data_IF_659155361643
#
_entry.id   IF_659155361643
#
_cell.length_a   1.000
_cell.length_b   1.000
_cell.length_c   1.000
_cell.angle_alpha   90.00
_cell.angle_beta   90.00
_cell.angle_gamma   90.00
#
_symmetry.space_group_name_H-M   'P 1'
#
loop_
_entity.id
_entity.type
_entity.pdbx_description
1 polymer ?
#
# COMPACT_ATOMS: atom_id res chain seq x y z
N UNK A 1 -13.84 30.46 13.22
CA UNK A 1 -14.51 29.18 13.99
C UNK A 1 -15.81 28.36 13.66
N UNK A 2 -15.86 27.13 13.05
CA UNK A 2 -16.81 26.44 12.26
C UNK A 2 -18.29 26.33 13.40
N UNK A 3 -18.05 25.23 14.30
CA UNK A 3 -19.22 25.79 15.76
C UNK A 3 -19.59 27.05 16.00
N UNK A 4 -19.10 28.53 15.52
CA UNK A 4 -19.48 29.07 15.45
C UNK A 4 -20.20 29.66 14.88
N UNK A 5 -20.60 29.78 13.12
CA UNK A 5 -21.69 29.92 11.95
C UNK A 5 -22.40 29.97 12.22
N UNK A 6 -23.35 30.67 11.66
CA UNK A 6 -24.79 30.95 11.26
C UNK A 6 -25.64 29.80 11.52
N UNK A 7 -25.05 28.78 10.45
CA UNK A 7 -25.71 27.81 9.78
C UNK A 7 -25.74 26.96 11.32
N UNK A 8 -24.57 26.55 12.14
CA UNK A 8 -24.69 26.10 13.49
C UNK A 8 -25.67 26.54 14.74
N UNK A 9 -25.69 27.64 14.28
CA UNK A 9 -26.54 28.42 15.14
C UNK A 9 -27.77 28.49 15.16
N UNK A 10 -28.48 28.74 13.53
CA UNK A 10 -29.83 28.32 13.42
C UNK A 10 -30.18 27.04 13.26
N UNK A 11 -29.27 26.44 13.22
CA UNK A 11 -30.07 24.68 12.98
C UNK A 11 -29.63 24.35 14.88
N UNK A 12 -29.08 24.53 15.90
CA UNK A 12 -29.16 24.61 17.10
C UNK A 12 -30.57 25.37 17.46
N UNK A 13 -31.36 26.37 17.22
CA UNK A 13 -32.42 26.86 17.51
C UNK A 13 -33.79 26.54 16.72
N UNK A 14 -33.08 25.55 15.65
CA UNK A 14 -34.32 25.33 14.51
C UNK A 14 -34.63 23.88 14.90
N UNK A 15 -35.65 22.62 14.29
CA UNK A 15 -36.16 21.41 14.42
C UNK A 15 -35.71 20.54 13.82
N UNK A 16 -34.89 21.27 12.30
CA UNK A 16 -34.38 20.15 11.43
C UNK A 16 -33.14 19.41 11.86
N UNK A 17 -33.02 18.04 11.15
CA UNK A 17 -31.58 17.64 11.22
C UNK A 17 -30.37 18.21 10.51
N UNK A 18 -28.75 18.07 11.15
CA UNK A 18 -27.75 18.47 10.33
C UNK A 18 -27.10 17.29 9.95
N UNK A 19 -26.51 17.38 8.50
CA UNK A 19 -25.53 16.80 8.31
C UNK A 19 -24.41 17.31 8.38
N UNK A 20 -23.32 17.17 8.89
CA UNK A 20 -22.11 17.21 8.94
C UNK A 20 -20.97 16.20 8.53
N UNK A 21 -20.31 16.77 7.32
CA UNK A 21 -19.54 16.12 6.66
C UNK A 21 -17.70 16.54 7.27
N UNK A 22 -16.93 15.84 7.73
CA UNK A 22 -15.74 16.53 8.39
C UNK A 22 -14.65 15.49 7.14
N UNK A 23 -14.38 16.19 5.80
CA UNK A 23 -13.58 15.99 5.34
C UNK A 23 -11.97 16.12 5.74
N UNK A 24 -11.11 15.04 5.24
CA UNK A 24 -9.73 14.69 5.59
C UNK A 24 -9.02 15.30 7.07
N UNK A 25 -9.68 14.34 8.14
CA UNK A 25 -9.30 14.60 9.15
C UNK A 25 -7.74 14.95 9.42
N UNK A 26 -7.21 13.76 8.98
CA UNK A 26 -5.82 13.61 8.77
C UNK A 26 -4.77 14.55 8.62
N UNK A 27 -5.33 15.54 7.85
CA UNK A 27 -4.80 16.79 7.51
C UNK A 27 -5.06 17.61 8.86
N UNK A 28 -6.03 18.02 9.57
CA UNK A 28 -5.74 18.42 10.94
C UNK A 28 -4.97 18.21 11.92
N UNK A 29 -4.98 16.91 11.64
CA UNK A 29 -4.27 16.27 13.17
C UNK A 29 -3.04 16.28 12.65
N UNK A 30 -2.57 16.96 11.51
CA UNK A 30 -0.66 17.50 11.56
C UNK A 30 -0.54 18.85 12.26
N UNK A 31 -1.67 19.66 12.15
CA UNK A 31 -1.02 21.15 12.22
C UNK A 31 -1.70 21.03 13.51
N UNK A 32 -2.70 20.49 14.25
CA UNK A 32 -3.57 20.80 15.79
C UNK A 32 -3.45 19.78 16.45
N UNK A 33 -2.47 19.35 17.34
CA UNK A 33 -2.17 17.74 17.82
C UNK A 33 -3.52 17.57 18.92
N UNK A 34 -4.10 18.49 19.58
CA UNK A 34 -5.39 18.63 20.33
C UNK A 34 -6.83 18.34 19.39
N UNK A 35 -6.85 18.10 18.25
CA UNK A 35 -8.36 18.98 17.69
C UNK A 35 -9.01 17.62 17.58
N UNK A 36 -8.69 16.30 17.70
CA UNK A 36 -9.64 15.28 18.32
C UNK A 36 -10.52 15.51 19.94
N UNK A 37 -9.79 16.00 20.83
CA UNK A 37 -10.23 16.60 22.12
C UNK A 37 -11.34 17.61 21.76
N UNK A 38 -10.52 18.94 21.06
CA UNK A 38 -11.66 19.91 20.84
C UNK A 38 -12.77 19.75 19.65
N UNK A 39 -12.55 18.59 18.87
CA UNK A 39 -13.58 18.31 17.59
C UNK A 39 -14.59 17.47 18.91
N UNK A 40 -14.70 16.36 20.00
CA UNK A 40 -15.45 16.09 20.62
C UNK A 40 -16.10 16.79 21.89
N UNK A 41 -15.26 17.63 21.95
CA UNK A 41 -15.78 19.12 23.08
C UNK A 41 -17.02 19.22 22.20
N UNK A 42 -16.91 20.07 20.93
CA UNK A 42 -17.76 20.88 19.97
C UNK A 42 -19.02 19.91 20.06
N UNK A 43 -18.44 18.82 19.70
CA UNK A 43 -19.84 17.77 18.95
C UNK A 43 -20.50 17.68 20.59
N UNK A 44 -20.25 17.37 21.79
CA UNK A 44 -20.61 17.41 23.09
C UNK A 44 -21.88 17.88 23.55
N UNK A 45 -21.69 19.48 23.12
CA UNK A 45 -22.20 20.44 23.11
C UNK A 45 -23.51 20.76 22.17
N UNK A 46 -23.70 19.99 21.22
CA UNK A 46 -24.66 19.89 20.21
C UNK A 46 -25.53 18.80 20.59
N UNK A 47 -26.67 19.40 20.34
CA UNK A 47 -28.35 18.18 20.13
C UNK A 47 -28.07 17.05 18.92
N UNK A 48 -27.38 15.84 20.07
CA UNK A 48 -26.93 14.65 18.94
C UNK A 48 -27.84 14.11 18.67
N UNK A 49 -29.59 14.24 19.34
CA UNK A 49 -30.14 13.77 18.37
C UNK A 49 -30.83 14.35 17.25
N UNK A 50 -30.51 15.47 16.83
CA UNK A 50 -30.61 15.52 15.31
C UNK A 50 -29.44 15.76 14.82
N UNK A 51 -28.34 15.64 15.03
CA UNK A 51 -27.01 15.73 14.22
C UNK A 51 -26.57 14.58 13.89
N UNK A 52 -25.96 14.46 12.44
CA UNK A 52 -25.32 13.49 11.81
C UNK A 52 -23.98 13.56 11.39
N UNK A 53 -22.60 12.66 11.57
CA UNK A 53 -21.64 13.34 11.58
C UNK A 53 -21.14 12.17 10.56
N UNK A 54 -20.12 12.57 9.86
CA UNK A 54 -19.62 11.80 8.34
C UNK A 54 -18.10 12.68 8.47
N UNK A 55 -17.15 11.13 8.71
CA UNK A 55 -15.74 11.95 9.12
C UNK A 55 -15.13 11.17 7.88
N UNK A 56 -14.39 11.64 7.21
CA UNK A 56 -13.37 10.86 6.22
C UNK A 56 -12.08 11.00 6.60
N UNK A 57 -10.91 10.43 6.64
CA UNK A 57 -9.98 10.01 7.14
C UNK A 57 -8.85 9.25 6.30
N UNK A 58 -7.63 9.53 6.37
CA UNK A 58 -7.23 8.17 5.93
C UNK A 58 -6.52 7.03 6.90
N UNK A 59 -7.10 5.76 6.02
CA UNK A 59 -6.95 4.79 7.74
C UNK A 59 -6.00 4.71 8.11
N UNK A 60 -4.58 4.79 7.99
CA UNK A 60 -2.96 5.15 9.31
C UNK A 60 -3.60 6.15 10.10
N UNK A 61 -4.35 7.30 9.77
CA UNK A 61 -4.43 8.22 10.64
C UNK A 61 -6.03 8.72 11.39
N UNK A 62 -6.33 7.38 10.87
CA UNK A 62 -7.62 7.06 12.13
C UNK A 62 -7.37 6.66 13.28
N UNK A 63 -7.68 8.02 14.38
CA UNK A 63 -7.14 7.58 16.10
C UNK A 63 -8.22 6.69 16.58
N UNK A 64 -8.02 5.94 17.21
CA UNK A 64 -8.42 5.00 18.63
C UNK A 64 -9.39 5.74 19.40
N UNK A 65 -8.50 7.00 19.77
CA UNK A 65 -9.32 7.79 21.05
C UNK A 65 -10.39 8.36 19.92
N UNK A 66 -10.59 8.86 18.87
CA UNK A 66 -11.18 9.16 18.44
C UNK A 66 -12.66 8.52 18.75
N UNK A 67 -12.74 7.45 17.74
CA UNK A 67 -13.52 5.86 17.38
C UNK A 67 -14.16 5.81 19.42
N UNK A 68 -13.63 5.82 20.18
CA UNK A 68 -14.20 5.66 21.57
C UNK A 68 -14.71 6.92 21.82
N UNK A 69 -14.61 8.04 21.66
CA UNK A 69 -15.00 9.49 21.50
C UNK A 69 -16.48 9.80 21.58
N UNK A 70 -16.52 9.05 20.24
CA UNK A 70 -17.67 9.28 19.11
C UNK A 70 -18.61 7.97 19.88
N UNK A 71 -18.06 6.74 20.15
CA UNK A 71 -18.98 5.77 20.69
C UNK A 71 -19.46 6.29 21.97
N UNK A 72 -18.96 6.96 22.65
CA UNK A 72 -18.97 7.47 23.96
C UNK A 72 -19.97 8.56 24.01
N UNK A 73 -20.57 9.37 22.94
CA UNK A 73 -21.12 10.61 22.35
C UNK A 73 -21.98 9.89 21.93
N UNK A 74 -22.41 8.91 21.07
CA UNK A 74 -24.06 8.29 20.24
C UNK A 74 -23.95 6.99 20.56
N UNK A 75 -23.00 6.19 21.25
CA UNK A 75 -23.42 4.58 21.50
C UNK A 75 -22.78 4.03 21.00
N UNK A 76 -22.57 2.77 20.76
CA UNK A 76 -22.01 1.71 20.15
C UNK A 76 -22.58 1.54 18.82
N UNK A 77 -23.62 1.63 18.99
CA UNK A 77 -24.94 1.03 17.89
C UNK A 77 -25.22 2.30 17.05
N UNK A 78 -24.70 3.51 17.13
CA UNK A 78 -24.63 4.47 16.15
C UNK A 78 -23.43 4.54 15.46
N UNK A 79 -22.70 4.44 15.88
CA UNK A 79 -21.30 4.57 15.23
C UNK A 79 -20.55 3.70 14.58
N UNK A 80 -20.80 3.82 12.95
CA UNK A 80 -20.12 3.04 12.10
C UNK A 80 -18.92 3.09 11.60
N UNK A 81 -17.36 2.72 11.52
CA UNK A 81 -16.23 3.15 10.86
C UNK A 81 -16.41 1.90 9.95
N UNK A 82 -16.08 2.42 8.58
CA UNK A 82 -16.03 2.07 7.04
C UNK A 82 -14.70 2.87 6.67
N UNK A 83 -14.26 1.36 5.33
CA UNK A 83 -12.97 1.45 4.90
C UNK A 83 -14.03 1.26 3.48
N UNK A 84 -13.50 2.63 2.31
CA UNK A 84 -13.75 2.15 1.04
C UNK A 84 -13.44 1.19 0.60
N UNK A 85 -13.69 0.55 -0.30
CA UNK A 85 -12.83 -0.78 -1.04
C UNK A 85 -12.05 -0.18 -2.19
N UNK A 86 -11.93 -1.42 -3.12
CA UNK A 86 -11.36 -1.26 -4.11
C UNK A 86 -12.43 -0.99 -5.56
N UNK A 87 -11.67 -0.83 -6.64
CA UNK A 87 -12.55 0.22 -7.90
C UNK A 87 -12.92 -1.62 -8.25
N UNK A 88 -14.07 -1.51 -8.54
CA UNK A 88 -14.56 -2.84 -9.94
C UNK A 88 -14.15 -2.99 -11.22
N UNK A 89 -14.07 -3.69 -11.73
CA UNK A 89 -13.88 -3.70 -13.18
C UNK A 89 -15.10 -2.55 -14.22
N UNK A 90 -15.92 -2.51 -13.88
CA UNK A 90 -16.93 -1.57 -14.23
C UNK A 90 -16.07 -0.49 -14.21
N UNK A 91 -16.03 0.17 -13.03
CA UNK A 91 -15.70 1.43 -12.42
C UNK A 91 -13.95 1.57 -13.10
N UNK A 92 -13.34 0.89 -13.58
CA UNK A 92 -12.36 1.10 -14.42
C UNK A 92 -12.56 0.90 -15.78
N UNK A 93 -13.33 0.35 -16.48
CA UNK A 93 -13.90 0.62 -17.53
C UNK A 93 -14.50 1.87 -17.78
N UNK A 94 -15.36 2.37 -16.80
CA UNK A 94 -16.01 3.94 -17.02
C UNK A 94 -15.11 5.29 -17.20
N UNK A 95 -13.78 4.35 -16.02
CA UNK A 95 -12.55 5.56 -15.98
C UNK A 95 -12.37 5.86 -17.51
N UNK A 96 -11.97 4.37 -18.37
CA UNK A 96 -11.26 4.50 -19.35
C UNK A 96 -11.82 5.38 -20.86
N UNK A 97 -13.58 4.71 -20.29
CA UNK A 97 -14.44 5.47 -21.70
C UNK A 97 -14.65 6.93 -21.00
N UNK A 98 -14.40 7.71 -20.22
CA UNK A 98 -14.33 9.20 -19.39
C UNK A 98 -13.18 9.68 -20.22
N UNK A 99 -12.17 9.09 -20.61
CA UNK A 99 -10.97 9.52 -21.45
C UNK A 99 -11.29 8.90 -22.85
N UNK A 100 -12.55 8.62 -23.44
CA UNK A 100 -12.26 8.49 -24.41
C UNK A 100 -11.39 6.91 -25.25
N UNK A 101 -11.25 6.07 -24.22
CA UNK A 101 -10.28 5.30 -24.39
C UNK A 101 -11.29 4.30 -24.88
N UNK A 102 -11.16 3.04 -25.72
CA UNK A 102 -11.92 1.66 -25.81
C UNK A 102 -11.74 0.94 -24.23
N UNK A 103 -12.78 0.70 -23.53
CA UNK A 103 -12.75 0.22 -22.23
C UNK A 103 -12.40 -1.18 -22.61
N UNK A 104 -12.71 -2.00 -23.47
CA UNK A 104 -12.44 -3.28 -23.88
C UNK A 104 -10.52 -3.84 -23.97
N UNK A 105 -9.94 -2.63 -24.92
CA UNK A 105 -8.81 -3.17 -25.13
C UNK A 105 -7.66 -2.61 -24.10
N UNK A 106 -8.38 -1.63 -23.24
CA UNK A 106 -7.64 -1.17 -21.98
C UNK A 106 -7.37 -2.34 -21.03
N UNK A 107 -8.58 -2.66 -20.89
CA UNK A 107 -9.09 -3.98 -20.06
C UNK A 107 -8.16 -4.99 -19.97
N UNK A 108 -8.06 -5.37 -21.17
CA UNK A 108 -7.08 -6.68 -22.12
C UNK A 108 -5.62 -5.88 -21.88
N UNK A 109 -5.34 -4.93 -22.12
CA UNK A 109 -4.00 -4.81 -21.93
C UNK A 109 -3.87 -4.56 -20.44
N UNK A 110 -4.76 -4.47 -19.35
CA UNK A 110 -4.21 -4.68 -18.20
C UNK A 110 -4.01 -5.61 -17.49
N UNK A 111 -4.58 -6.47 -17.99
CA UNK A 111 -4.86 -7.91 -17.90
C UNK A 111 -3.62 -8.69 -18.03
N UNK A 112 -3.07 -8.38 -19.50
CA UNK A 112 -2.29 -9.09 -20.39
C UNK A 112 -0.76 -8.53 -19.34
N UNK A 113 -1.06 -7.38 -18.87
CA UNK A 113 0.61 -6.97 -18.49
C UNK A 113 0.18 -7.41 -17.17
N UNK A 114 -0.27 -7.72 -16.13
CA UNK A 114 -0.60 -8.13 -14.79
C UNK A 114 -0.64 -6.98 -14.05
N UNK A 115 -1.21 -5.80 -14.73
CA UNK A 115 -1.31 -4.41 -14.17
C UNK A 115 -2.41 -4.81 -12.59
N UNK A 116 -3.60 -5.57 -13.18
CA UNK A 116 -4.86 -5.15 -12.24
C UNK A 116 -4.02 -5.18 -10.73
N UNK A 117 -3.42 -4.99 -10.05
CA UNK A 117 -3.28 -4.70 -8.45
C UNK A 117 -3.04 -3.34 -8.58
N UNK A 118 -2.61 -2.70 -9.38
CA UNK A 118 -2.61 -1.09 -10.00
C UNK A 118 -4.04 -0.27 -10.52
N UNK A 119 -4.55 -1.30 -11.16
CA UNK A 119 -6.09 -0.70 -11.70
C UNK A 119 -6.98 -0.46 -10.67
N UNK A 120 -7.14 -1.38 -9.92
CA UNK A 120 -8.41 -1.63 -8.30
C UNK A 120 -8.01 -0.36 -7.68
N UNK A 121 -7.20 0.61 -7.38
CA UNK A 121 -7.08 1.94 -6.84
C UNK A 121 -7.32 2.87 -7.92
N UNK A 122 -7.62 4.08 -7.28
CA UNK A 122 -8.13 5.55 -8.13
C UNK A 122 -6.63 5.98 -8.76
N UNK A 123 -5.60 6.44 -7.58
CA UNK A 123 -4.71 7.10 -8.24
C UNK A 123 -3.66 6.12 -8.92
N UNK A 124 -3.38 5.00 -8.52
CA UNK A 124 -2.59 4.11 -9.66
C UNK A 124 -3.32 3.55 -11.20
N UNK A 125 -4.56 3.25 -10.74
CA UNK A 125 -5.53 3.62 -12.45
C UNK A 125 -5.08 4.90 -12.85
N UNK A 126 -5.02 6.15 -12.08
CA UNK A 126 -4.83 7.33 -12.81
C UNK A 126 -3.38 7.05 -13.99
N UNK A 127 -2.27 6.92 -13.15
CA UNK A 127 -1.09 5.92 -13.78
C UNK A 127 -1.05 5.13 -14.92
N UNK A 128 -2.10 4.27 -14.60
CA UNK A 128 -1.97 3.39 -15.60
C UNK A 128 -2.83 4.11 -17.13
N UNK A 129 -3.64 5.01 -16.51
CA UNK A 129 -4.59 5.83 -18.23
C UNK A 129 -3.50 6.89 -18.39
N UNK A 130 -2.64 7.42 -17.56
CA UNK A 130 -1.97 8.34 -17.99
C UNK A 130 -0.68 7.85 -19.39
N UNK A 131 -0.04 6.63 -18.73
CA UNK A 131 0.72 5.65 -19.43
C UNK A 131 0.08 5.32 -21.23
N UNK A 132 -0.80 4.65 -20.75
CA UNK A 132 -1.71 4.33 -22.17
C UNK A 132 -2.32 5.13 -22.64
N UNK A 133 -2.41 6.88 -22.52
CA UNK A 133 -2.81 8.19 -22.94
C UNK A 133 -1.42 7.90 -24.29
N UNK A 134 -0.26 8.18 -23.97
CA UNK A 134 0.87 8.52 -24.51
C UNK A 134 1.41 7.20 -25.29
N UNK A 135 0.74 6.19 -24.91
CA UNK A 135 1.32 4.83 -26.00
C UNK A 135 0.65 4.07 -26.77
N UNK A 136 -0.93 4.11 -26.69
CA UNK A 136 -2.05 3.10 -26.67
C UNK A 136 -1.57 1.58 -26.48
N UNK A 137 -0.85 1.57 -25.42
CA UNK A 137 -0.49 0.14 -24.75
C UNK A 137 0.60 0.46 -24.03
N UNK A 138 -0.25 -0.69 -22.71
CA UNK A 138 0.90 -0.73 -21.20
C UNK A 138 1.90 -1.15 -21.80
N UNK A 139 3.28 -1.09 -20.55
CA UNK A 139 4.59 -1.40 -21.32
C UNK A 139 4.82 -3.55 -20.71
N UNK A 140 5.34 -3.73 -22.16
CA UNK A 140 5.29 -5.50 -22.15
C UNK A 140 6.58 -5.08 -20.89
N UNK A 141 6.89 -4.68 -20.07
CA UNK A 141 8.35 -5.18 -18.87
C UNK A 141 7.65 -4.68 -17.67
N UNK A 142 7.32 -5.88 -17.07
CA UNK A 142 6.00 -5.82 -15.41
C UNK A 142 7.62 -5.32 -14.83
N UNK A 143 9.01 -5.49 -14.97
CA UNK A 143 9.34 -5.02 -13.92
C UNK A 143 9.57 -3.41 -13.92
N UNK A 144 9.77 -2.86 -14.85
CA UNK A 144 9.52 -1.16 -14.66
C UNK A 144 8.23 -0.69 -14.47
N UNK A 145 6.90 -1.66 -15.02
CA UNK A 145 5.41 -1.27 -14.69
C UNK A 145 5.13 -1.89 -13.36
N UNK A 146 5.93 -2.60 -12.33
CA UNK A 146 5.43 -2.39 -10.86
C UNK A 146 6.81 -1.55 -10.03
N UNK A 147 7.92 -1.19 -10.99
CA UNK A 147 8.65 -0.11 -9.81
C UNK A 147 8.05 1.49 -10.34
N UNK A 148 7.24 2.07 -11.52
CA UNK A 148 6.73 3.01 -11.47
C UNK A 148 5.29 2.75 -10.74
N UNK A 149 4.44 1.64 -10.55
CA UNK A 149 3.48 1.62 -9.88
C UNK A 149 3.72 1.48 -8.09
N UNK A 150 4.70 1.17 -7.94
CA UNK A 150 4.74 1.26 -6.56
C UNK A 150 5.48 2.95 -6.32
N UNK A 151 6.17 3.36 -6.72
CA UNK A 151 6.99 4.76 -7.26
C UNK A 151 5.07 5.76 -6.84
N UNK A 152 4.38 5.73 -7.68
CA UNK A 152 3.30 6.25 -7.40
C UNK A 152 2.71 6.30 -6.24
N UNK A 153 2.52 4.91 -5.87
CA UNK A 153 1.91 4.72 -4.50
C UNK A 153 2.46 5.21 -3.24
N UNK A 154 4.10 5.56 -3.37
CA UNK A 154 4.90 6.18 -2.92
C UNK A 154 4.88 8.06 -2.63
N UNK A 155 4.02 8.50 -4.00
CA UNK A 155 3.56 9.84 -3.46
C UNK A 155 2.23 10.79 -2.78
N UNK A 156 2.90 11.69 -2.82
CA UNK A 156 1.76 12.21 -1.62
C UNK A 156 0.93 12.90 -2.63
N UNK A 157 -0.45 12.57 -3.31
CA UNK A 157 -1.28 13.31 -4.09
C UNK A 157 -1.96 14.45 -3.20
N UNK A 158 -2.05 14.90 -2.38
CA UNK A 158 -2.79 16.07 -1.57
C UNK A 158 -2.03 17.34 -1.61
N UNK A 159 -2.29 17.79 -2.23
CA UNK A 159 -2.05 19.19 -2.06
C UNK A 159 -1.85 20.05 -0.96
N UNK A 160 -2.63 19.85 0.34
CA UNK A 160 -2.60 20.37 1.02
C UNK A 160 -1.69 19.84 2.16
N UNK A 161 -1.49 18.96 1.50
CA UNK A 161 -0.14 17.83 2.93
C UNK A 161 0.79 18.36 2.32
N UNK A 162 0.90 18.74 0.82
CA UNK A 162 2.11 18.87 -0.09
C UNK A 162 2.61 20.74 0.72
N UNK A 163 1.85 21.35 0.82
CA UNK A 163 1.68 22.61 0.92
C UNK A 163 1.97 23.09 2.69
N UNK A 164 1.47 22.23 3.20
CA UNK A 164 1.21 22.58 4.71
C UNK A 164 2.86 22.75 4.97
N UNK A 165 3.79 22.12 4.20
CA UNK A 165 4.92 21.42 4.53
C UNK A 165 4.89 20.66 5.96
N UNK A 166 4.01 19.77 6.39
CA UNK A 166 3.20 19.06 7.47
C UNK A 166 4.11 18.01 7.47
N UNK A 167 5.80 18.35 7.57
CA UNK A 167 7.46 17.20 7.11
C UNK A 167 6.79 15.93 7.05
N UNK A 168 6.14 16.06 5.65
CA UNK A 168 7.01 14.76 4.73
C UNK A 168 8.44 14.58 4.99
N UNK A 169 8.94 13.58 6.00
CA UNK A 169 9.79 13.59 6.44
C UNK A 169 10.84 12.85 5.06
N UNK A 170 10.47 12.38 3.90
CA UNK A 170 10.88 11.26 3.02
C UNK A 170 10.36 11.70 1.56
N UNK A 171 10.88 11.98 1.06
CA UNK A 171 10.69 11.70 -0.69
C UNK A 171 10.22 10.51 -1.01
N UNK A 172 9.50 10.12 -2.59
CA UNK A 172 8.85 9.07 -2.48
C UNK A 172 10.18 7.76 -2.82
N UNK A 173 11.31 8.43 -3.40
CA UNK A 173 12.59 7.71 -3.10
C UNK A 173 12.38 7.14 -2.43
N UNK A 174 12.75 7.87 -1.00
CA UNK A 174 12.93 7.12 0.35
C UNK A 174 11.75 6.82 0.96
N UNK A 175 11.01 6.57 0.86
CA UNK A 175 9.42 6.08 0.88
C UNK A 175 9.39 4.44 0.37
N UNK A 176 9.70 4.53 -1.12
CA UNK A 176 9.97 3.17 -1.42
C UNK A 176 11.16 2.19 -0.90
N UNK A 177 12.38 3.16 -1.01
CA UNK A 177 13.68 2.04 -0.20
C UNK A 177 13.02 1.49 1.20
N UNK A 178 12.64 2.48 2.36
CA UNK A 178 11.87 1.83 3.60
C UNK A 178 10.63 1.00 2.85
N UNK A 179 9.92 0.70 2.29
CA UNK A 179 9.17 0.24 1.93
C UNK A 179 9.73 -1.30 1.28
N UNK A 180 10.44 -1.45 0.41
CA UNK A 180 11.64 -2.32 0.34
C UNK A 180 12.00 -3.28 1.64
N UNK A 181 12.92 -2.46 2.56
CA UNK A 181 12.99 -3.24 3.44
C UNK A 181 11.51 -3.90 4.53
N UNK A 182 10.78 -3.04 4.66
CA UNK A 182 9.37 -3.85 4.83
C UNK A 182 9.14 -4.84 4.44
N UNK A 183 9.32 -5.17 2.50
CA UNK A 183 8.63 -6.16 2.65
C UNK A 183 9.83 -7.06 2.77
N UNK A 184 10.98 -7.21 2.51
CA UNK A 184 12.40 -8.07 2.81
C UNK A 184 11.96 -8.77 4.34
N UNK A 185 11.61 -7.99 5.25
CA UNK A 185 11.38 -8.48 6.47
C UNK A 185 9.97 -9.29 6.49
N UNK A 186 9.18 -8.59 5.96
CA UNK A 186 7.61 -8.99 6.15
C UNK A 186 7.49 -10.65 5.11
N UNK A 187 8.34 -10.56 3.97
CA UNK A 187 8.15 -12.00 3.25
C UNK A 187 8.90 -12.83 3.58
N UNK A 188 10.14 -12.29 4.20
CA UNK A 188 11.43 -14.00 4.45
C UNK A 188 11.34 -14.02 6.13
N UNK A 189 10.54 -12.57 6.60
CA UNK A 189 9.82 -13.41 8.14
C UNK A 189 8.82 -14.17 8.21
N UNK A 190 8.37 -14.73 7.05
CA UNK A 190 6.85 -15.04 6.72
C UNK A 190 5.95 -14.33 8.04
N UNK A 191 5.87 -12.59 7.68
CA UNK A 191 4.99 -12.05 8.93
C UNK A 191 3.74 -11.43 7.79
N UNK A 192 2.68 -11.59 8.45
CA UNK A 192 1.27 -11.46 7.79
C UNK A 192 0.98 -9.67 7.75
N UNK A 193 1.72 -8.73 8.91
CA UNK A 193 1.40 -7.42 9.10
C UNK A 193 2.57 -6.78 10.15
N UNK A 194 2.65 -5.44 10.05
CA UNK A 194 3.53 -4.64 10.93
C UNK A 194 2.66 -4.27 11.75
N UNK A 195 2.92 -4.25 12.86
CA UNK A 195 2.49 -3.84 14.42
C UNK A 195 2.40 -2.38 15.15
N UNK A 196 2.09 -1.49 15.21
CA UNK A 196 2.17 -0.05 15.39
C UNK A 196 2.21 0.27 16.31
N UNK A 197 2.02 -0.35 17.53
CA UNK A 197 0.81 -0.12 18.88
C UNK A 197 2.08 -0.03 19.60
N UNK A 198 2.25 0.98 20.50
CA UNK A 198 3.06 1.62 21.50
C UNK A 198 3.88 0.72 22.60
N UNK A 199 3.77 -0.69 22.70
CA UNK A 199 4.11 -1.78 23.07
C UNK A 199 4.01 -2.93 22.87
N UNK A 200 5.73 -3.97 22.61
CA UNK A 200 5.39 -5.14 22.09
C UNK A 200 4.91 -6.16 22.95
N UNK A 201 4.06 -5.41 23.75
CA UNK A 201 2.97 -6.44 24.80
C UNK A 201 1.39 -6.22 23.77
N UNK A 202 1.43 -7.70 23.17
CA UNK A 202 0.08 -7.58 22.73
C UNK A 202 0.41 -7.53 20.87
N UNK A 203 1.82 -7.93 20.25
CA UNK A 203 2.35 -8.08 18.86
C UNK A 203 1.59 -9.80 18.81
N UNK A 204 0.72 -9.90 17.33
CA UNK A 204 0.90 -10.85 17.26
C UNK A 204 1.44 -11.91 16.48
N UNK A 205 1.55 -13.62 17.11
CA UNK A 205 2.51 -14.23 16.55
C UNK A 205 3.22 -13.97 14.98
N UNK A 206 2.25 -13.58 14.45
CA UNK A 206 2.26 -13.50 13.17
C UNK A 206 2.67 -12.39 12.57
N UNK A 207 2.73 -11.40 13.22
CA UNK A 207 3.22 -10.19 12.79
C UNK A 207 4.93 -9.40 13.30
N UNK A 208 5.20 -8.38 12.55
CA UNK A 208 6.80 -7.79 13.04
C UNK A 208 6.30 -6.50 13.79
N UNK A 209 7.06 -6.21 14.79
CA UNK A 209 6.75 -4.90 15.58
C UNK A 209 7.59 -3.94 14.58
N UNK A 210 7.08 -2.62 14.68
CA UNK A 210 7.47 -1.69 13.81
C UNK A 210 9.17 -1.52 14.21
N UNK A 211 9.32 -1.37 15.69
CA UNK A 211 10.27 -1.09 16.02
C UNK A 211 11.56 -1.86 16.39
N UNK A 212 11.35 -3.27 15.66
CA UNK A 212 11.83 -4.43 14.96
C UNK A 212 12.67 -3.87 13.70
N UNK A 213 12.15 -3.28 13.10
CA UNK A 213 12.35 -2.45 11.74
C UNK A 213 14.17 -1.57 11.76
N UNK A 214 13.16 -0.28 12.95
CA UNK A 214 13.84 0.77 13.13
C UNK A 214 15.60 0.46 12.94
N UNK A 215 16.22 1.33 12.76
CA UNK A 215 17.87 1.72 12.51
C UNK A 215 18.23 1.22 11.19
N UNK A 216 19.61 1.22 11.43
CA UNK A 216 20.29 0.35 10.00
C UNK A 216 20.07 1.76 8.72
N UNK A 217 20.42 1.55 7.55
CA UNK A 217 19.94 2.68 6.05
C UNK A 217 19.50 1.92 5.30
N UNK A 218 18.67 2.85 4.47
CA UNK A 218 18.20 2.68 3.85
C UNK A 218 18.09 3.49 2.27
N UNK A 219 18.50 2.97 1.09
CA UNK A 219 18.53 3.87 -0.10
C UNK A 219 19.93 3.95 -0.34
N UNK A 220 20.02 4.99 -1.88
CA UNK A 220 20.83 4.83 -2.59
C UNK A 220 21.45 6.34 -2.63
N UNK A 221 22.54 6.64 -3.23
CA UNK A 221 22.71 8.24 -3.32
C UNK A 221 22.49 8.84 -2.03
N UNK A 222 21.78 10.46 -3.04
CA UNK A 222 21.02 11.20 -2.26
C UNK A 222 20.05 11.17 -1.64
N UNK A 223 19.20 9.16 -1.82
CA UNK A 223 18.05 9.10 -0.66
C UNK A 223 18.18 7.87 0.31
N UNK A 224 19.40 8.16 0.82
CA UNK A 224 19.97 7.26 1.69
C UNK A 224 19.98 8.10 3.36
N UNK A 225 18.70 7.19 3.65
CA UNK A 225 18.39 7.57 5.02
C UNK A 225 18.52 6.50 6.57
N UNK A 226 18.55 6.98 7.83
CA UNK A 226 18.30 6.47 8.50
C UNK A 226 17.03 6.07 9.03
N UNK A 227 16.34 4.55 8.99
CA UNK A 227 14.94 4.38 9.69
C UNK A 227 14.59 4.93 11.52
N UNK A 228 14.04 5.76 11.34
CA UNK A 228 13.61 5.33 12.78
C UNK A 228 12.07 5.56 13.05
N UNK A 229 10.82 4.92 13.44
CA UNK A 229 9.63 4.74 14.23
C UNK A 229 8.77 6.47 12.94
N UNK A 230 9.33 7.19 13.54
CA UNK A 230 8.10 8.37 13.10
C UNK A 230 8.44 8.15 11.23
N UNK A 231 9.84 8.08 10.42
CA UNK A 231 9.99 7.45 8.89
C UNK A 231 8.96 6.32 8.47
N UNK A 232 9.01 5.05 9.76
CA UNK A 232 8.42 3.86 9.58
C UNK A 232 7.18 3.97 9.46
N UNK A 233 6.33 4.55 9.97
CA UNK A 233 4.94 5.27 10.14
C UNK A 233 4.26 6.18 8.94
N UNK A 234 5.57 7.06 8.61
CA UNK A 234 5.44 7.67 7.24
C UNK A 234 4.81 6.57 5.91
N UNK A 235 5.77 5.97 6.38
CA UNK A 235 5.63 4.63 4.88
C UNK A 235 5.22 3.74 4.96
N UNK A 236 4.43 3.08 6.32
CA UNK A 236 2.79 2.90 6.47
C UNK A 236 2.01 3.17 5.71
N UNK A 237 2.02 4.53 6.04
CA UNK A 237 0.95 5.53 5.85
C UNK A 237 0.31 5.96 3.93
N UNK A 238 1.72 5.09 3.24
CA UNK A 238 1.38 5.70 2.02
C UNK A 238 0.15 4.08 1.46
N UNK A 239 -0.01 4.38 -0.37
CA UNK A 239 -0.99 3.69 -0.64
C UNK A 239 -0.16 2.13 -1.02
N UNK A 240 1.05 1.82 -0.43
CA UNK A 240 1.63 0.55 -0.47
C UNK A 240 1.39 -0.61 1.06
N UNK A 241 0.25 0.14 1.82
CA UNK A 241 0.03 -0.76 2.92
C UNK A 241 -1.66 0.18 2.88
N UNK A 242 -2.16 -1.25 4.11
CA UNK A 242 -3.68 -0.98 4.16
C UNK A 242 -3.97 -1.67 6.11
N UNK A 243 -4.96 -0.84 6.31
CA UNK A 243 -4.91 -1.56 7.63
C UNK A 243 -5.52 -2.73 7.73
N UNK A 244 -5.37 -3.54 8.61
CA UNK A 244 -5.78 -4.67 8.98
C UNK A 244 -6.24 -5.22 10.49
N UNK A 245 -6.63 -4.17 10.94
CA UNK A 245 -7.31 -3.83 12.37
C UNK A 245 -6.36 -2.66 13.19
N UNK A 246 -6.59 -2.73 14.29
CA UNK A 246 -5.98 -1.99 15.71
C UNK A 246 -4.74 -1.71 15.22
N UNK A 247 -3.79 -1.00 15.16
CA UNK A 247 -2.35 -1.39 15.06
C UNK A 247 -1.62 -1.86 14.47
N UNK A 248 -2.45 -2.45 13.37
CA UNK A 248 -2.03 -3.47 12.62
C UNK A 248 -2.12 -3.03 11.06
N UNK A 249 -0.75 -2.74 10.01
CA UNK A 249 -0.41 -2.44 8.62
C UNK A 249 0.11 -3.49 7.72
N UNK A 250 -1.29 -4.13 6.86
CA UNK A 250 -0.85 -4.95 6.11
C UNK A 250 -0.07 -4.28 4.48
N UNK A 251 0.55 -4.97 3.92
CA UNK A 251 0.63 -4.85 1.98
C UNK A 251 -1.13 -4.58 1.53
N UNK A 252 -1.01 -3.43 1.21
CA UNK A 252 -2.28 -3.14 -0.16
C UNK A 252 -2.89 -4.21 -0.90
N UNK A 253 -1.65 -4.98 -1.15
CA UNK A 253 -1.76 -6.05 -2.63
C UNK A 253 -0.30 -6.86 -2.24
N UNK A 254 -0.70 -8.13 -2.29
CA UNK A 254 0.49 -8.82 -2.00
C UNK A 254 1.80 -9.22 -2.92
N UNK A 255 1.33 -8.55 -4.35
CA UNK A 255 2.12 -8.73 -5.33
C UNK A 255 3.62 -7.84 -5.06
N UNK A 256 3.09 -6.66 -4.35
CA UNK A 256 4.04 -5.33 -4.29
C UNK A 256 4.96 -5.82 -2.95
N UNK A 257 4.94 -6.54 -2.27
CA UNK A 257 5.38 -7.27 -1.14
C UNK A 257 6.39 -8.14 -1.74
N UNK A 258 5.82 -9.09 -2.42
CA UNK A 258 6.96 -9.88 -3.58
C UNK A 258 8.14 -8.97 -4.42
N UNK A 259 7.37 -8.42 -5.47
CA UNK A 259 8.27 -7.46 -6.03
C UNK A 259 9.44 -6.40 -5.61
N UNK A 260 8.85 -5.97 -4.18
CA UNK A 260 9.53 -4.81 -3.39
C UNK A 260 10.99 -6.01 -2.47
N UNK A 261 10.10 -6.98 -2.24
CA UNK A 261 10.84 -7.94 -1.69
C UNK A 261 12.51 -8.47 -2.23
N UNK A 262 12.13 -8.85 -3.50
CA UNK A 262 12.80 -9.36 -4.54
C UNK A 262 13.61 -8.30 -4.88
N UNK A 263 13.31 -6.70 -5.23
CA UNK A 263 14.22 -5.32 -5.43
C UNK A 263 15.07 -5.34 -4.49
N UNK A 264 14.55 -5.45 -3.13
CA UNK A 264 15.41 -5.32 -1.74
C UNK A 264 16.95 -5.96 -1.81
N UNK A 265 16.65 -7.35 -2.19
CA UNK A 265 17.68 -8.50 -2.74
C UNK A 265 18.59 -7.97 -3.68
N UNK A 266 18.13 -7.19 -5.11
CA UNK A 266 19.13 -6.77 -5.76
C UNK A 266 19.47 -6.04 -5.58
N UNK A 267 19.08 -4.71 -5.21
CA UNK A 267 19.47 -3.65 -5.21
C UNK A 267 21.12 -3.73 -3.70
N UNK A 268 20.45 -4.57 -2.80
CA UNK A 268 21.45 -4.85 -1.88
C UNK A 268 22.55 -5.80 -2.12
N UNK A 269 22.81 -6.23 -3.77
CA UNK A 269 23.68 -6.92 -4.30
C UNK A 269 23.82 -8.10 -3.24
N UNK A 270 23.02 -8.74 -3.09
CA UNK A 270 22.72 -10.00 -2.15
C UNK A 270 23.45 -11.37 -2.95
N UNK A 271 24.56 -11.99 -2.99
CA UNK A 271 25.23 -12.67 -3.81
C UNK A 271 24.01 -14.16 -3.65
N UNK A 272 23.99 -14.38 -5.11
CA UNK A 272 22.85 -15.51 -5.85
C UNK A 272 22.88 -16.59 -5.01
N UNK A 273 24.04 -17.01 -3.92
CA UNK A 273 23.88 -18.31 -3.25
C UNK A 273 23.09 -17.63 -1.84
N UNK A 274 23.07 -16.93 -1.41
CA UNK A 274 22.28 -16.56 -0.37
C UNK A 274 21.09 -16.49 -0.57
N UNK A 275 20.52 -16.01 -2.26
CA UNK A 275 19.38 -15.66 -2.44
C UNK A 275 18.93 -16.98 -2.30
N UNK A 276 19.10 -17.93 -3.56
CA UNK A 276 18.97 -19.39 -3.50
C UNK A 276 18.98 -19.70 -2.52
N UNK A 277 19.47 -19.91 -1.67
CA UNK A 277 19.02 -20.41 0.06
C UNK A 277 18.10 -19.84 0.78
N UNK A 278 17.38 -18.60 0.73
CA UNK A 278 16.30 -17.88 1.21
C UNK A 278 15.02 -18.69 0.40
N UNK A 279 15.20 -19.02 -0.75
CA UNK A 279 14.03 -19.02 -1.90
C UNK A 279 13.89 -20.63 -1.88
N UNK A 280 14.69 -21.19 -1.50
CA UNK A 280 14.72 -22.72 -1.65
C UNK A 280 14.43 -23.82 -0.73
N UNK A 281 14.09 -25.26 -0.85
CA UNK A 281 14.10 -25.89 -0.24
C UNK A 281 14.08 -27.40 -0.92
N UNK A 282 15.24 -28.06 -0.03
CA UNK A 282 15.85 -29.34 -0.42
C UNK A 282 14.70 -30.40 -0.12
N UNK A 283 13.88 -31.03 -0.96
CA UNK A 283 13.29 -32.23 -0.03
C UNK A 283 13.14 -33.54 -0.70
N UNK A 284 12.57 -34.70 -0.59
CA UNK A 284 13.04 -35.93 -1.47
C UNK A 284 12.61 -35.70 -2.67
N UNK A 285 11.42 -34.71 -3.14
CA UNK A 285 11.51 -34.57 -4.44
C UNK A 285 12.31 -33.75 -4.84
N UNK A 286 13.58 -33.39 -4.54
CA UNK A 286 14.59 -32.42 -4.97
C UNK A 286 14.47 -30.96 -4.63
N UNK A 287 15.56 -30.20 -5.66
CA UNK A 287 15.50 -28.68 -4.46
C UNK A 287 14.53 -27.80 -5.39
N UNK A 288 13.34 -27.40 -4.59
CA UNK A 288 12.48 -26.65 -5.56
C UNK A 288 12.56 -24.83 -4.52
N UNK A 289 11.78 -24.21 -5.63
CA UNK A 289 11.33 -22.98 -4.92
C UNK A 289 10.24 -23.39 -3.67
N UNK A 290 10.46 -22.83 -2.19
CA UNK A 290 9.15 -22.72 -1.39
C UNK A 290 8.10 -22.32 -1.37
N UNK A 291 6.98 -23.00 -1.90
CA UNK A 291 5.81 -22.15 -2.47
C UNK A 291 5.53 -20.88 -2.60
N UNK A 292 5.34 -20.15 -0.68
CA UNK A 292 5.20 -19.20 -0.70
C UNK A 292 6.02 -18.08 -1.17
N UNK A 293 6.81 -18.65 -1.94
CA UNK A 293 8.23 -17.50 -2.26
C UNK A 293 8.27 -17.90 -4.01
N UNK A 294 7.24 -18.43 -4.54
CA UNK A 294 7.40 -18.56 -5.97
C UNK A 294 7.20 -17.32 -6.97
N UNK A 295 6.48 -16.28 -6.29
CA UNK A 295 6.46 -14.87 -7.05
C UNK A 295 7.83 -13.77 -6.76
N UNK A 296 8.31 -14.46 -5.62
CA UNK A 296 9.50 -13.41 -5.16
C UNK A 296 10.97 -14.50 -6.36
N UNK A 297 10.62 -15.75 -6.36
CA UNK A 297 12.04 -16.37 -7.30
C UNK A 297 11.19 -16.05 -8.57
N UNK A 298 10.18 -15.41 -9.58
CA UNK A 298 9.75 -15.28 -10.42
C UNK A 298 10.56 -13.97 -10.52
N UNK A 299 10.07 -13.30 -9.69
CA UNK A 299 10.66 -11.43 -9.86
C UNK A 299 12.41 -11.62 -9.92
N UNK A 300 12.91 -12.19 -9.31
CA UNK A 300 14.30 -12.25 -8.75
C UNK A 300 15.06 -12.73 -10.78
N UNK A 301 14.22 -13.99 -11.20
CA UNK A 301 14.59 -14.51 -11.97
C UNK A 301 14.40 -13.49 -13.11
N UNK A 302 13.05 -12.61 -12.96
CA UNK A 302 12.90 -11.97 -13.95
C UNK A 302 14.03 -10.82 -14.20
N UNK A 303 15.01 -10.36 -13.50
CA UNK A 303 15.81 -9.65 -12.66
C UNK A 303 17.75 -9.44 -12.45
N UNK A 304 17.55 -11.13 -12.46
CA UNK A 304 18.88 -11.47 -12.38
C UNK A 304 19.17 -13.50 -13.68
N UNK A 305 19.55 -13.23 -14.55
CA UNK A 305 19.89 -14.21 -15.32
C UNK A 305 20.72 -15.52 -14.24
N UNK A 306 21.37 -15.16 -13.52
CA UNK A 306 21.93 -16.29 -12.87
C UNK A 306 21.02 -16.73 -11.86
N UNK A 307 20.12 -15.97 -11.14
CA UNK A 307 18.36 -16.74 -10.26
C UNK A 307 18.09 -17.63 -11.58
N UNK A 308 17.67 -17.02 -12.12
CA UNK A 308 16.43 -17.72 -13.33
C UNK A 308 17.24 -19.04 -13.94
N UNK A 309 18.45 -18.91 -14.11
CA UNK A 309 19.74 -19.93 -14.97
C UNK A 309 19.83 -21.46 -13.88
N UNK A 310 19.79 -20.95 -12.72
CA UNK A 310 19.60 -22.01 -11.51
C UNK A 310 18.12 -22.45 -11.30
N UNK A 311 17.22 -21.80 -11.30
CA UNK A 311 16.12 -22.08 -10.71
C UNK A 311 15.15 -22.98 -12.01
N UNK A 312 15.48 -22.66 -13.38
CA UNK A 312 14.79 -22.90 -14.65
C UNK A 312 15.19 -24.19 -14.68
N UNK A 313 16.30 -24.79 -14.07
CA UNK A 313 17.29 -25.93 -13.77
C UNK A 313 16.61 -26.98 -13.20
N UNK A 314 15.47 -26.29 -11.97
CA UNK A 314 15.36 -27.27 -10.93
C UNK A 314 13.96 -27.02 -10.40
N UNK A 315 13.10 -26.10 -10.86
CA UNK A 315 11.97 -25.92 -10.73
C UNK A 315 11.35 -24.87 -12.30
N UNK A 316 11.53 -25.54 -13.28
CA UNK A 316 10.30 -24.66 -14.64
C UNK A 316 9.28 -24.16 -14.24
N UNK A 317 8.61 -25.35 -13.60
CA UNK A 317 6.83 -25.13 -13.47
C UNK A 317 6.50 -23.82 -12.60
N UNK A 318 7.53 -23.68 -11.44
CA UNK A 318 7.08 -22.70 -10.91
C UNK A 318 7.64 -21.22 -11.46
N UNK A 319 8.27 -21.18 -12.42
CA UNK A 319 8.41 -19.92 -12.96
C UNK A 319 7.42 -19.81 -14.28
N UNK A 320 6.80 -20.83 -14.89
CA UNK A 320 5.82 -20.88 -15.57
C UNK A 320 4.81 -20.35 -15.07
N UNK A 321 3.93 -20.82 -13.93
CA UNK A 321 3.07 -20.45 -12.60
C UNK A 321 2.71 -18.99 -12.71
N UNK A 322 3.76 -18.44 -12.14
CA UNK A 322 3.98 -17.15 -11.16
C UNK A 322 4.18 -15.96 -12.49
N UNK A 323 5.40 -16.38 -13.38
CA UNK A 323 5.80 -15.07 -13.93
C UNK A 323 5.81 -15.37 -15.46
N UNK A 324 5.04 -15.89 -16.42
CA UNK A 324 4.35 -16.12 -18.00
C UNK A 324 4.02 -14.70 -18.44
N UNK A 325 3.68 -13.68 -17.69
CA UNK A 325 3.56 -12.21 -18.02
C UNK A 325 4.47 -11.07 -18.16
N UNK A 326 5.69 -11.55 -17.20
CA UNK A 326 6.59 -10.96 -16.41
C UNK A 326 8.29 -11.55 -17.04
N UNK A 327 8.04 -12.41 -17.87
CA UNK A 327 9.63 -13.01 -18.53
C UNK A 327 9.72 -12.53 -19.83
N UNK A 328 10.66 -12.18 -20.61
CA UNK A 328 10.99 -12.06 -21.84
C UNK A 328 10.59 -13.17 -22.88
N UNK A 329 10.87 -12.55 -24.33
CA UNK A 329 10.34 -14.33 -24.93
C UNK A 329 11.51 -15.13 -25.25
N UNK A 330 12.68 -14.61 -24.83
CA UNK A 330 13.64 -15.77 -24.83
C UNK A 330 13.56 -16.52 -23.50
N UNK A 331 13.36 -16.14 -22.28
CA UNK A 331 13.22 -16.55 -21.30
C UNK A 331 12.06 -17.87 -21.00
N UNK A 332 11.00 -17.44 -21.94
CA UNK A 332 9.55 -18.21 -22.16
C UNK A 332 9.99 -18.98 -23.26
N UNK A 333 11.63 -19.17 -24.34
CA UNK A 333 11.64 -19.78 -25.11
C UNK A 333 12.28 -20.93 -24.16
N UNK A 334 13.29 -20.10 -23.19
CA UNK A 334 14.17 -21.45 -22.63
C UNK A 334 12.97 -22.08 -21.26
N UNK A 335 11.99 -21.41 -20.80
CA UNK A 335 11.10 -22.31 -19.96
C UNK A 335 10.14 -23.16 -20.71
N UNK A 336 10.45 -23.44 -21.88
CA UNK A 336 9.67 -24.32 -22.98
C UNK A 336 10.36 -25.52 -23.22
N UNK A 337 11.65 -24.75 -23.75
CA UNK A 337 12.79 -25.94 -24.16
C UNK A 337 13.08 -26.90 -22.80
N UNK A 338 13.13 -26.11 -21.64
CA UNK A 338 13.71 -26.77 -20.60
C UNK A 338 13.00 -28.23 -20.07
N UNK A 339 11.70 -28.04 -20.07
CA UNK A 339 10.59 -28.54 -19.35
C UNK A 339 9.64 -29.93 -20.00
#
# INVERSE_FOLDING_TARGET
EVFGSSEIRDWKCGTYCLQMFVDSLDECLLQIGNMIMVLLEQLRRCPRDRLNVWIACRTGAWPASLEQGLIDLWDKDSVRVMELTTLRRCDVAMAAESRGLDSGEFLHDIESAGAVPFAIYPNTLEFLLRMYDNHRTLPRNAVDLYRGGCQCLCQETDQMRADAHCVTLLNPEQRLAGAMRIAAYTIFGNRCAVWTGSSRNGVPSEDIWLDDLCGGYEGMGSSRMQLDRSKLMEILSTGLFSSRGPNRFGWAHQTYAEFLAAQFLIDHKVAVRNILSMIRCSNDLGTRLVPKLQDVGAWLACQSFEVFDEVVKTDPCALTASGAATFTEEQRKALVAGG
#
